data_IF_306262704210
#
_entry.id   IF_306262704210
#
_cell.length_a   1.000
_cell.length_b   1.000
_cell.length_c   1.000
_cell.angle_alpha   90.00
_cell.angle_beta   90.00
_cell.angle_gamma   90.00
#
_symmetry.space_group_name_H-M   'P 1'
#
loop_
_entity.id
_entity.type
_entity.pdbx_description
1 polymer ?
#
# COMPACT_ATOMS: atom_id res chain seq x y z
N UNK A 1 19.50 19.84 -2.59
CA UNK A 1 19.08 19.35 -3.21
C UNK A 1 17.90 18.27 -3.30
N UNK A 2 17.03 18.27 -3.58
CA UNK A 2 15.98 17.42 -3.05
C UNK A 2 15.83 15.78 -4.20
N UNK A 3 16.57 15.16 -4.11
CA UNK A 3 16.56 14.34 -5.21
C UNK A 3 15.56 13.32 -4.99
N UNK A 4 14.30 13.55 -5.92
CA UNK A 4 12.85 13.01 -5.65
C UNK A 4 13.13 11.25 -6.37
N UNK A 5 13.37 10.39 -5.32
CA UNK A 5 13.25 9.34 -6.01
C UNK A 5 11.77 8.65 -6.03
N UNK A 6 11.80 7.60 -7.19
CA UNK A 6 10.22 7.19 -7.58
C UNK A 6 10.96 5.37 -7.36
N UNK A 7 9.75 4.80 -7.04
CA UNK A 7 9.72 3.15 -6.76
C UNK A 7 9.62 2.69 -8.02
N UNK A 8 10.45 1.44 -9.09
CA UNK A 8 10.56 0.89 -10.24
C UNK A 8 11.12 -0.34 -9.72
N UNK A 9 10.20 -1.22 -11.01
CA UNK A 9 10.67 -2.21 -10.94
C UNK A 9 11.76 -2.29 -12.57
N UNK A 10 13.29 -3.45 -11.96
CA UNK A 10 14.04 -3.95 -12.91
C UNK A 10 13.29 -5.03 -13.79
N UNK A 11 13.73 -4.60 -14.76
CA UNK A 11 12.91 -5.28 -16.23
C UNK A 11 13.95 -6.69 -16.12
N UNK A 12 15.07 -6.55 -15.78
CA UNK A 12 15.71 -7.98 -15.88
C UNK A 12 15.80 -8.84 -15.08
N UNK A 13 15.08 -8.55 -13.91
CA UNK A 13 15.27 -9.65 -12.28
C UNK A 13 13.90 -9.26 -11.66
N UNK A 14 12.63 -8.41 -12.21
CA UNK A 14 11.81 -7.93 -11.42
C UNK A 14 11.48 -7.36 -9.94
N UNK A 15 13.58 -6.99 -9.36
CA UNK A 15 13.54 -5.84 -8.48
C UNK A 15 12.57 -5.09 -8.21
N UNK A 16 12.57 -4.74 -7.07
CA UNK A 16 12.03 -3.39 -6.27
C UNK A 16 13.88 -2.35 -6.69
N UNK A 17 13.53 -1.06 -6.92
CA UNK A 17 14.44 0.04 -6.76
C UNK A 17 13.95 0.98 -6.32
N UNK A 18 14.63 2.09 -6.35
CA UNK A 18 14.31 3.55 -5.81
C UNK A 18 15.31 4.30 -6.76
N UNK A 19 14.67 5.04 -8.16
CA UNK A 19 15.80 5.35 -8.60
C UNK A 19 15.65 6.90 -8.30
N UNK A 20 16.72 7.74 -8.35
CA UNK A 20 16.52 9.04 -8.52
C UNK A 20 16.13 9.76 -9.76
N UNK A 21 15.11 10.87 -9.99
CA UNK A 21 14.75 11.68 -11.25
C UNK A 21 16.23 11.89 -12.27
N UNK A 22 16.77 12.36 -11.50
CA UNK A 22 18.15 12.67 -12.08
C UNK A 22 18.65 11.91 -12.32
N UNK A 23 18.95 10.79 -12.13
CA UNK A 23 19.62 9.57 -13.26
C UNK A 23 18.98 8.87 -14.30
N UNK A 24 17.68 9.18 -15.02
CA UNK A 24 17.00 8.83 -15.86
C UNK A 24 17.72 9.55 -16.87
N UNK A 25 18.18 8.76 -17.61
CA UNK A 25 19.00 8.97 -19.20
C UNK A 25 17.55 9.66 -20.02
N UNK A 26 16.09 8.84 -19.84
CA UNK A 26 15.43 8.89 -20.91
C UNK A 26 14.17 7.88 -20.77
N UNK A 27 13.32 7.94 -21.46
CA UNK A 27 11.93 7.13 -21.01
C UNK A 27 11.37 6.82 -22.18
N UNK A 28 10.62 5.97 -22.54
CA UNK A 28 10.19 5.22 -23.65
C UNK A 28 9.29 4.31 -23.44
N UNK A 29 8.31 3.91 -24.15
CA UNK A 29 7.18 3.03 -24.72
C UNK A 29 7.60 2.03 -24.48
N UNK A 30 6.99 0.85 -24.61
CA UNK A 30 7.24 -0.45 -24.16
C UNK A 30 5.29 -1.07 -23.86
N UNK A 31 4.91 -1.39 -25.22
CA UNK A 31 3.48 -1.68 -24.45
C UNK A 31 2.59 -1.15 -23.77
N UNK A 32 2.83 0.25 -24.18
CA UNK A 32 2.13 1.47 -23.03
C UNK A 32 2.88 1.29 -22.02
N UNK A 33 3.30 0.50 -21.37
CA UNK A 33 4.22 0.88 -20.54
C UNK A 33 5.45 1.60 -20.62
N UNK A 34 5.64 2.57 -19.45
CA UNK A 34 6.72 3.50 -19.53
C UNK A 34 7.98 3.14 -18.70
N UNK A 35 9.09 3.05 -19.43
CA UNK A 35 10.18 2.30 -19.42
C UNK A 35 11.03 3.51 -18.99
N UNK A 36 11.94 3.87 -17.94
CA UNK A 36 12.97 4.43 -17.45
C UNK A 36 14.38 3.77 -17.94
N UNK A 37 15.28 4.43 -18.28
CA UNK A 37 16.49 4.38 -18.66
C UNK A 37 17.42 4.55 -18.04
N UNK A 38 18.48 4.18 -17.45
CA UNK A 38 19.33 4.71 -16.57
C UNK A 38 20.96 4.02 -16.79
N UNK A 39 21.80 4.64 -16.46
CA UNK A 39 23.41 4.09 -16.97
C UNK A 39 22.89 2.44 -16.15
N UNK A 40 22.53 2.31 -15.00
CA UNK A 40 22.70 1.16 -14.38
C UNK A 40 21.44 -0.15 -14.65
N UNK A 41 20.38 0.52 -15.38
CA UNK A 41 19.67 -0.33 -16.06
C UNK A 41 18.38 -0.19 -16.66
N UNK A 42 17.38 -0.64 -16.80
CA UNK A 42 16.10 -0.41 -17.50
C UNK A 42 14.91 -1.01 -16.37
N UNK A 43 13.88 0.37 -16.23
CA UNK A 43 13.04 -0.08 -15.35
C UNK A 43 11.65 0.20 -15.55
N UNK A 44 10.72 -0.18 -15.60
CA UNK A 44 9.26 0.32 -15.62
C UNK A 44 8.75 0.55 -14.33
N UNK A 45 7.29 1.02 -14.59
CA UNK A 45 6.32 1.61 -13.34
C UNK A 45 5.96 0.52 -12.99
N UNK A 46 5.36 0.60 -11.65
CA UNK A 46 4.88 0.03 -10.60
C UNK A 46 3.03 -0.26 -11.87
N UNK A 47 3.22 -1.56 -12.20
CA UNK A 47 2.14 -2.32 -13.00
C UNK A 47 0.95 -2.71 -12.35
N UNK A 48 1.40 -3.34 -11.24
CA UNK A 48 -0.11 -3.60 -10.55
C UNK A 48 -0.17 -3.80 -8.80
N UNK A 49 -1.24 -4.38 -8.10
CA UNK A 49 -0.67 -4.60 -7.06
C UNK A 49 0.21 -5.47 -6.18
N UNK A 50 0.27 -6.48 -7.18
CA UNK A 50 1.62 -7.28 -6.71
C UNK A 50 2.79 -6.70 -6.78
N UNK A 51 3.04 -5.82 -7.86
CA UNK A 51 4.46 -5.10 -7.54
C UNK A 51 4.34 -4.06 -6.52
N UNK A 52 2.92 -3.44 -6.49
CA UNK A 52 2.76 -2.45 -5.14
C UNK A 52 3.31 -2.93 -3.78
N UNK A 53 2.55 -4.03 -4.05
CA UNK A 53 3.23 -4.90 -2.60
C UNK A 53 4.35 -4.98 -2.25
N UNK A 54 4.86 -5.20 -3.04
CA UNK A 54 6.45 -5.42 -3.58
C UNK A 54 7.03 -4.20 -2.43
N UNK A 55 7.07 -3.18 -2.77
CA UNK A 55 7.23 -1.40 -2.62
C UNK A 55 6.94 -1.15 -0.76
N UNK A 56 5.48 -1.41 -0.59
CA UNK A 56 4.63 -0.84 0.27
C UNK A 56 5.04 -1.88 1.02
N UNK A 57 5.23 -3.53 1.65
CA UNK A 57 4.92 -4.41 2.42
C UNK A 57 5.94 -3.85 3.42
N UNK A 58 7.38 -3.93 2.90
CA UNK A 58 8.62 -3.20 3.88
C UNK A 58 8.15 -2.15 5.13
N UNK A 59 7.04 -1.19 4.43
CA UNK A 59 6.92 -0.17 5.70
C UNK A 59 5.54 -0.20 6.23
N UNK A 60 4.97 -1.62 6.06
CA UNK A 60 3.76 -1.70 7.38
C UNK A 60 2.12 -2.08 6.47
N UNK A 61 2.36 -2.37 5.19
CA UNK A 61 1.49 -2.68 4.44
C UNK A 61 0.80 -3.82 4.21
N UNK A 62 -0.45 -4.14 4.19
CA UNK A 62 -1.08 -5.68 4.42
C UNK A 62 -2.19 -5.27 3.01
N UNK A 63 -2.07 -7.09 2.28
CA UNK A 63 -3.23 -6.96 1.55
C UNK A 63 -4.58 -7.68 2.45
N UNK A 64 -5.80 -6.99 2.84
CA UNK A 64 -6.85 -7.29 3.60
C UNK A 64 -7.99 -7.62 2.76
N UNK A 65 -7.78 -7.10 1.47
CA UNK A 65 -9.22 -7.38 0.47
C UNK A 65 -8.32 -7.48 -0.83
N UNK A 66 -9.08 -8.16 -2.06
CA UNK A 66 -8.80 -8.07 -3.30
C UNK A 66 -8.26 -7.27 -3.96
N UNK A 67 -8.31 -5.71 -3.58
CA UNK A 67 -7.80 -4.60 -4.33
C UNK A 67 -7.32 -3.61 -3.40
N UNK A 68 -7.10 -3.66 -2.22
CA UNK A 68 -6.07 -3.30 -1.48
C UNK A 68 -5.10 -3.60 -0.40
N UNK A 69 -4.29 -2.72 0.02
CA UNK A 69 -2.69 -2.71 0.84
C UNK A 69 -3.18 -1.48 1.33
N UNK A 70 -3.17 -1.55 2.82
CA UNK A 70 -3.69 -1.29 4.06
C UNK A 70 -2.03 -0.89 5.20
N UNK A 71 -2.03 0.48 5.61
CA UNK A 71 -0.80 0.85 6.51
C UNK A 71 -1.68 0.21 7.75
N UNK A 72 -1.33 -0.94 8.39
CA UNK A 72 -1.80 -1.32 9.54
C UNK A 72 -1.96 -0.32 10.56
N UNK A 73 -1.08 0.46 10.72
CA UNK A 73 -0.39 1.23 11.86
C UNK A 73 -1.54 2.57 12.00
N UNK A 74 -1.86 2.71 10.44
CA UNK A 74 -2.95 3.90 10.94
C UNK A 74 -4.46 3.45 11.06
N UNK A 75 -4.93 2.14 11.01
CA UNK A 75 -6.09 1.58 11.49
C UNK A 75 -6.70 1.99 13.06
N UNK A 76 -7.59 2.74 13.30
CA UNK A 76 -8.07 3.45 14.16
C UNK A 76 -9.37 2.37 14.79
N UNK A 77 -9.98 1.93 13.92
CA UNK A 77 -11.10 0.93 14.34
C UNK A 77 -11.15 -0.53 13.16
N UNK A 78 -11.49 -1.14 13.59
CA UNK A 78 -12.15 -2.81 12.93
C UNK A 78 -13.29 -2.82 13.28
N UNK A 79 -13.89 -3.05 12.19
CA UNK A 79 -15.26 -3.35 12.29
C UNK A 79 -15.80 -5.21 11.93
N UNK A 80 -15.15 -6.06 12.93
CA UNK A 80 -15.49 -7.26 12.73
C UNK A 80 -16.64 -8.06 12.01
N UNK A 81 -17.60 -7.15 12.27
CA UNK A 81 -19.08 -7.87 11.61
C UNK A 81 -19.31 -7.27 10.41
N UNK A 82 -18.71 -6.02 9.67
CA UNK A 82 -18.73 -6.02 8.51
C UNK A 82 -17.66 -6.33 7.78
N UNK A 83 -16.91 -6.36 8.18
CA UNK A 83 -15.44 -6.33 7.78
C UNK A 83 -14.60 -4.93 7.16
N UNK A 84 -14.85 -4.40 8.02
CA UNK A 84 -14.10 -3.00 7.58
C UNK A 84 -13.15 -2.22 8.67
N UNK A 85 -12.26 -1.84 8.23
CA UNK A 85 -11.26 -0.92 8.70
C UNK A 85 -11.24 0.65 8.27
N UNK A 86 -11.07 1.24 9.63
CA UNK A 86 -11.01 2.88 9.19
C UNK A 86 -10.00 3.73 9.73
N UNK A 87 -9.59 5.05 9.73
CA UNK A 87 -8.58 5.87 9.80
C UNK A 87 -8.81 6.81 10.38
N UNK A 88 -9.81 7.34 10.68
CA UNK A 88 -10.66 8.45 11.52
C UNK A 88 -10.43 8.37 12.83
N UNK A 89 -10.34 9.49 13.57
CA UNK A 89 -10.38 9.10 15.20
C UNK A 89 -12.29 9.31 15.65
N UNK A 90 -13.07 9.93 14.41
CA UNK A 90 -14.51 10.06 14.50
C UNK A 90 -15.10 9.51 13.66
N UNK A 91 -15.88 8.20 13.88
CA UNK A 91 -16.52 8.15 12.49
C UNK A 91 -17.94 8.30 12.32
N UNK A 92 -18.65 8.34 11.24
CA UNK A 92 -19.67 8.50 11.00
C UNK A 92 -20.69 7.76 10.09
N UNK A 93 -21.26 7.67 9.37
CA UNK A 93 -21.85 6.67 8.14
C UNK A 93 -21.22 7.69 6.85
N UNK A 94 -20.28 8.48 7.14
CA UNK A 94 -19.80 9.14 5.73
C UNK A 94 -18.42 8.67 5.64
N UNK A 95 -17.97 8.19 6.86
CA UNK A 95 -16.35 8.22 6.90
C UNK A 95 -15.87 7.31 5.94
N UNK A 96 -14.43 7.30 5.34
CA UNK A 96 -14.16 6.45 4.30
C UNK A 96 -13.55 4.94 5.36
N UNK A 97 -13.37 4.19 4.66
CA UNK A 97 -13.26 2.90 5.00
C UNK A 97 -12.43 1.87 3.85
N UNK A 98 -11.82 0.93 4.29
CA UNK A 98 -12.11 -0.04 3.24
C UNK A 98 -12.00 -1.68 4.01
N UNK A 99 -12.04 -2.55 3.07
CA UNK A 99 -12.61 -3.71 3.54
C UNK A 99 -11.48 -4.95 3.78
N UNK A 100 -11.93 -5.77 4.55
CA UNK A 100 -11.09 -7.02 5.56
C UNK A 100 -11.90 -8.11 4.76
N UNK A 101 -11.09 -9.16 4.09
CA UNK A 101 -12.23 -10.13 3.51
C UNK A 101 -12.08 -11.11 4.60
N UNK A 102 -13.16 -12.24 4.84
CA UNK A 102 -13.14 -12.83 5.28
C UNK A 102 -12.02 -13.85 5.68
N UNK A 103 -11.41 -13.82 4.74
CA UNK A 103 -9.71 -15.05 4.74
C UNK A 103 -8.77 -14.34 5.17
N UNK A 104 -8.82 -12.91 5.73
CA UNK A 104 -8.01 -12.30 6.76
C UNK A 104 -8.29 -11.70 7.42
N UNK A 105 -9.52 -11.93 7.80
CA UNK A 105 -10.10 -11.59 9.46
C UNK A 105 -9.21 -11.70 10.33
N UNK A 106 -8.46 -13.02 10.70
CA UNK A 106 -7.47 -13.85 11.59
C UNK A 106 -6.91 -12.98 11.84
N UNK A 107 -6.30 -12.69 10.40
CA UNK A 107 -4.77 -11.86 10.12
C UNK A 107 -4.75 -10.46 10.68
N UNK A 108 -5.90 -10.03 10.52
CA UNK A 108 -6.06 -8.19 10.79
C UNK A 108 -6.03 -8.11 12.15
N UNK A 109 -6.78 -9.31 13.21
CA UNK A 109 -6.80 -9.33 14.52
C UNK A 109 -5.66 -9.85 15.17
N UNK A 110 -4.34 -10.61 14.45
CA UNK A 110 -3.24 -10.91 14.82
C UNK A 110 -2.31 -9.28 14.55
N UNK A 111 -2.48 -8.54 13.52
CA UNK A 111 -1.61 -7.77 13.26
C UNK A 111 -1.98 -6.89 14.25
N UNK A 112 -3.18 -5.77 14.34
CA UNK A 112 -3.85 -5.14 15.36
C UNK A 112 -3.12 -5.50 16.57
N UNK A 113 -3.31 -6.68 17.33
CA UNK A 113 -2.48 -7.55 18.31
C UNK A 113 -3.03 -6.17 19.63
N UNK A 114 -2.67 -6.37 20.50
CA UNK A 114 -2.54 -5.76 21.91
C UNK A 114 -2.29 -4.13 21.68
N UNK A 115 -1.74 -4.04 20.97
CA UNK A 115 -1.01 -2.33 20.98
C UNK A 115 -2.45 -1.40 20.24
N UNK A 116 -3.59 -2.30 19.39
CA UNK A 116 -4.32 -1.65 18.68
C UNK A 116 -5.90 -1.48 19.79
N UNK A 117 -6.34 -1.05 19.53
CA UNK A 117 -7.72 -1.14 20.18
C UNK A 117 -8.80 -1.57 19.14
N UNK A 118 -9.28 -2.70 19.12
CA UNK A 118 -10.07 -3.28 17.80
C UNK A 118 -11.40 -2.65 18.43
N UNK A 119 -11.48 -1.97 19.46
CA UNK A 119 -13.24 -1.89 19.90
C UNK A 119 -13.47 -0.54 18.76
N UNK A 120 -14.39 0.21 19.85
CA UNK A 120 -14.46 1.37 19.07
C UNK A 120 -13.82 2.65 18.90
N UNK A 121 -13.83 3.18 18.14
CA UNK A 121 -12.68 4.31 17.68
C UNK A 121 -13.15 5.12 18.95
N UNK A 122 -12.23 6.79 19.41
CA UNK A 122 -12.45 7.54 20.16
C UNK A 122 -13.84 7.99 20.22
N UNK A 123 -14.14 8.27 18.94
CA UNK A 123 -15.36 9.17 18.97
C UNK A 123 -16.67 8.11 17.66
N UNK A 124 -17.55 7.88 17.75
CA UNK A 124 -18.39 7.07 16.84
C UNK A 124 -19.82 7.52 16.78
N UNK A 125 -20.00 8.33 15.47
CA UNK A 125 -21.23 8.86 15.20
C UNK A 125 -22.18 7.89 14.12
N UNK A 126 -23.23 7.16 14.18
CA UNK A 126 -23.83 6.70 13.22
C UNK A 126 -25.00 6.94 13.13
#
# INVERSE_FOLDING_TARGET
VNDKSIPVINKADNSVHWISMADINYTSLDERHIVYHTEDGIYHNILSLEDLTKVLAPVGFEKLDRGNLVQIEKITYYDSVMGKVYFDEVITKDTRYTTVAPRHMSKIKELLGKEKDIGKPRSFFF
#
